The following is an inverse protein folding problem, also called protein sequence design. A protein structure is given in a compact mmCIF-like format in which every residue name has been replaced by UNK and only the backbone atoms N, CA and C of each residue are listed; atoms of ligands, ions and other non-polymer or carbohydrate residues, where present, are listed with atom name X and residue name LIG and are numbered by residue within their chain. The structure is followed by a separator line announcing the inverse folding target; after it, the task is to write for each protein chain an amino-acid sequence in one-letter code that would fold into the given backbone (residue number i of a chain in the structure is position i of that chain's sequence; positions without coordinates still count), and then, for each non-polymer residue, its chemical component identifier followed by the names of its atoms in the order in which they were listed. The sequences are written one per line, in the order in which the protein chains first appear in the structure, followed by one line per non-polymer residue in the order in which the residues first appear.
data_IF_273307996575
#
_entry.id   IF_273307996575
#
_cell.length_a   1.000
_cell.length_b   1.000
_cell.length_c   1.000
_cell.angle_alpha   90.00
_cell.angle_beta   90.00
_cell.angle_gamma   90.00
#
_symmetry.space_group_name_H-M   'P 1'
#
loop_
_entity.id
_entity.type
_entity.pdbx_description
1 polymer ?
#
# COMPACT_ATOMS: atom_id res chain seq x y z
N UNK A 1 13.88 54.18 -70.48
CA UNK A 1 14.53 52.76 -69.51
C UNK A 1 14.72 52.75 -67.87
N UNK A 2 13.15 52.87 -67.44
CA UNK A 2 13.12 52.66 -65.77
C UNK A 2 13.09 51.62 -65.00
N UNK A 3 13.80 51.09 -64.43
CA UNK A 3 13.94 50.10 -63.96
C UNK A 3 13.45 50.27 -61.94
N UNK A 4 12.28 49.71 -61.94
CA UNK A 4 11.50 49.62 -61.17
C UNK A 4 12.07 48.84 -60.00
N UNK A 5 12.41 48.82 -59.05
CA UNK A 5 12.46 47.80 -58.10
C UNK A 5 11.43 47.49 -57.08
N UNK A 6 11.05 46.40 -57.00
CA UNK A 6 9.88 45.82 -56.30
C UNK A 6 10.45 45.34 -54.91
N UNK A 7 9.97 46.35 -53.79
CA UNK A 7 10.59 45.88 -52.60
C UNK A 7 9.48 44.51 -52.05
N UNK A 8 10.11 43.35 -52.08
CA UNK A 8 9.40 42.50 -51.26
C UNK A 8 8.85 42.78 -49.97
N UNK A 9 7.46 42.87 -49.99
CA UNK A 9 6.90 42.59 -48.47
C UNK A 9 7.15 41.47 -47.98
N UNK A 10 7.90 41.55 -46.69
CA UNK A 10 8.03 40.47 -45.93
C UNK A 10 6.86 40.15 -45.26
N UNK A 11 6.76 38.80 -45.39
CA UNK A 11 5.13 38.36 -44.96
C UNK A 11 5.50 38.08 -43.17
N UNK A 12 4.73 39.05 -42.51
CA UNK A 12 5.30 38.87 -40.77
C UNK A 12 3.87 37.90 -40.66
N UNK A 13 4.93 36.58 -40.86
CA UNK A 13 4.05 35.30 -39.30
C UNK A 13 3.88 35.97 -38.40
N UNK A 14 2.73 35.93 -37.77
CA UNK A 14 2.25 36.09 -36.37
C UNK A 14 2.98 34.61 -35.39
N UNK A 15 4.63 35.03 -34.84
CA UNK A 15 4.72 34.08 -33.93
C UNK A 15 3.85 34.09 -33.04
N UNK A 16 2.90 32.78 -33.70
CA UNK A 16 1.99 31.98 -32.23
C UNK A 16 3.04 31.42 -31.16
N UNK A 17 3.94 32.45 -30.48
CA UNK A 17 4.51 31.48 -29.17
C UNK A 17 3.37 31.97 -28.17
N UNK A 18 3.17 30.29 -28.27
CA UNK A 18 2.09 29.85 -27.00
C UNK A 18 2.87 29.99 -25.59
N UNK A 19 3.20 30.84 -24.93
CA UNK A 19 3.86 31.17 -23.00
C UNK A 19 3.03 30.73 -22.44
N UNK A 20 3.31 29.39 -22.01
CA UNK A 20 3.13 28.85 -21.19
C UNK A 20 2.49 29.27 -19.54
N UNK A 21 1.20 29.07 -19.16
CA UNK A 21 0.60 29.97 -18.19
C UNK A 21 1.27 29.22 -16.72
N UNK A 22 2.01 30.45 -16.37
CA UNK A 22 2.81 30.62 -15.08
C UNK A 22 1.71 30.51 -13.59
N UNK A 23 1.68 29.87 -12.54
CA UNK A 23 1.04 30.17 -11.37
C UNK A 23 1.86 30.14 -10.40
N UNK A 24 1.06 30.86 -9.50
CA UNK A 24 1.76 31.00 -7.83
C UNK A 24 1.68 30.13 -6.97
N UNK A 25 1.81 30.13 -5.88
CA UNK A 25 2.23 29.39 -4.91
C UNK A 25 0.72 29.13 -4.31
N UNK A 26 -0.60 29.85 -4.21
CA UNK A 26 -2.13 29.37 -4.26
C UNK A 26 -2.43 28.49 -5.09
N UNK A 27 -1.67 28.47 -6.31
CA UNK A 27 -2.44 27.59 -7.63
C UNK A 27 -3.53 28.67 -8.40
N UNK A 28 -3.23 29.59 -8.51
CA UNK A 28 -3.86 31.07 -9.20
C UNK A 28 -2.97 31.24 -10.14
N UNK A 29 -3.74 31.22 -11.70
CA UNK A 29 -2.43 31.94 -12.91
C UNK A 29 -1.96 33.43 -12.46
N UNK A 30 -1.02 33.25 -12.43
CA UNK A 30 -0.14 34.59 -12.53
C UNK A 30 -0.31 35.52 -13.30
N UNK A 31 -0.64 37.08 -13.19
CA UNK A 31 -0.94 37.93 -14.29
C UNK A 31 0.51 38.54 -14.20
N UNK A 32 0.87 38.80 -16.04
CA UNK A 32 1.73 39.61 -16.00
C UNK A 32 1.84 41.20 -15.42
N UNK A 33 3.10 41.33 -15.10
CA UNK A 33 3.02 42.79 -14.11
C UNK A 33 3.93 43.51 -15.24
N UNK A 34 4.06 44.83 -14.79
CA UNK A 34 5.55 46.06 -15.54
C UNK A 34 5.50 47.02 -14.29
N UNK A 35 6.71 46.52 -13.77
CA UNK A 35 7.48 47.47 -12.73
C UNK A 35 7.58 48.70 -13.08
N UNK A 36 6.95 49.45 -12.58
CA UNK A 36 6.89 50.88 -12.72
C UNK A 36 8.13 51.62 -13.05
N UNK A 37 9.33 51.64 -12.42
CA UNK A 37 10.54 52.00 -12.07
C UNK A 37 11.50 51.38 -13.30
N UNK A 38 11.46 50.29 -13.24
CA UNK A 38 12.16 49.55 -14.43
C UNK A 38 11.90 49.26 -15.87
N UNK A 39 10.41 49.02 -15.88
CA UNK A 39 9.81 48.83 -17.01
C UNK A 39 9.78 47.34 -17.31
N UNK A 40 10.28 46.60 -16.45
CA UNK A 40 10.93 45.39 -16.43
C UNK A 40 9.35 44.40 -16.08
N UNK A 41 8.97 43.10 -16.73
CA UNK A 41 7.77 42.92 -16.80
C UNK A 41 8.49 41.58 -16.07
N UNK A 42 7.42 41.02 -15.21
CA UNK A 42 7.41 40.26 -13.64
C UNK A 42 5.57 39.85 -14.00
N UNK A 43 6.18 38.41 -13.32
CA UNK A 43 4.53 37.47 -12.51
C UNK A 43 4.15 37.65 -10.83
N UNK A 44 3.22 38.35 -11.01
CA UNK A 44 2.99 38.47 -9.62
C UNK A 44 2.17 37.35 -9.10
N UNK A 45 1.47 36.99 -7.61
CA UNK A 45 0.11 36.61 -7.50
C UNK A 45 -1.37 37.95 -7.40
N UNK A 46 -2.17 37.45 -7.81
CA UNK A 46 -3.08 37.98 -8.36
C UNK A 46 -3.92 38.47 -6.92
N UNK A 47 -3.62 37.75 -5.81
CA UNK A 47 -4.41 38.16 -4.59
C UNK A 47 -3.53 39.24 -4.23
N UNK A 48 -2.19 39.67 -4.23
CA UNK A 48 -1.22 40.24 -3.40
C UNK A 48 -1.82 41.04 -2.86
N UNK A 49 -2.49 42.37 -2.91
CA UNK A 49 -3.20 42.92 -2.38
C UNK A 49 -4.29 42.99 -1.40
N UNK A 50 -4.65 41.43 -1.03
CA UNK A 50 -5.52 40.78 0.05
C UNK A 50 -4.61 39.62 0.96
N UNK A 51 -3.35 40.01 0.47
CA UNK A 51 -2.46 39.32 1.44
C UNK A 51 -2.49 38.04 1.05
N UNK A 52 -2.28 37.47 -0.18
CA UNK A 52 -1.84 36.69 -1.30
C UNK A 52 -0.13 36.23 -0.86
N UNK A 53 -0.18 35.28 -1.50
CA UNK A 53 1.21 34.10 -1.91
C UNK A 53 2.51 34.77 -1.74
N UNK A 54 2.68 36.11 -1.82
CA UNK A 54 4.03 37.04 -2.05
C UNK A 54 4.91 36.26 -3.40
N UNK A 55 4.35 35.37 -4.18
CA UNK A 55 4.71 35.08 -5.64
C UNK A 55 4.89 36.35 -6.41
N UNK A 56 6.61 35.91 -6.84
CA UNK A 56 6.96 37.51 -7.64
C UNK A 56 8.11 36.39 -8.45
N UNK A 57 7.90 36.93 -9.69
CA UNK A 57 9.19 36.22 -10.33
C UNK A 57 9.39 36.99 -11.89
N UNK A 58 10.76 37.56 -12.31
CA UNK A 58 10.99 38.30 -13.39
C UNK A 58 10.41 37.60 -14.75
N UNK A 59 10.34 38.19 -15.28
CA UNK A 59 10.12 37.72 -17.14
C UNK A 59 11.08 38.81 -17.72
N UNK A 60 12.40 37.41 -17.98
CA UNK A 60 13.27 38.43 -19.07
C UNK A 60 13.39 37.66 -20.40
N UNK A 61 13.53 38.48 -21.85
CA UNK A 61 13.58 37.97 -22.66
C UNK A 61 14.44 36.35 -22.93
N UNK A 62 14.63 36.38 -22.24
CA UNK A 62 15.37 34.31 -22.15
C UNK A 62 14.87 33.72 -21.07
N UNK A 63 13.84 34.25 -20.51
CA UNK A 63 13.18 33.28 -19.41
C UNK A 63 12.51 33.55 -18.44
N UNK A 64 11.95 33.09 -17.68
CA UNK A 64 11.64 33.34 -15.98
C UNK A 64 12.62 33.22 -15.20
N UNK A 65 13.24 34.36 -14.93
CA UNK A 65 14.09 34.62 -13.74
C UNK A 65 13.39 34.58 -12.31
N UNK A 66 13.22 33.42 -11.42
CA UNK A 66 12.78 33.65 -10.27
C UNK A 66 13.38 34.71 -9.05
N UNK A 67 12.74 36.00 -9.20
CA UNK A 67 13.25 36.49 -7.98
C UNK A 67 12.95 36.27 -6.52
N UNK A 68 14.02 35.22 -5.81
CA UNK A 68 13.13 34.55 -4.55
C UNK A 68 14.07 35.50 -3.58
N UNK A 69 13.37 35.97 -2.62
CA UNK A 69 13.95 36.05 -1.54
C UNK A 69 13.64 34.67 -0.73
N UNK A 70 14.86 34.26 0.06
CA UNK A 70 15.05 32.97 0.47
C UNK A 70 14.30 32.57 1.61
N UNK A 71 13.94 33.22 2.56
CA UNK A 71 13.94 33.34 4.04
C UNK A 71 12.19 33.23 3.82
N UNK A 72 10.95 33.19 2.65
CA UNK A 72 9.95 32.38 2.89
C UNK A 72 9.25 31.36 2.18
N UNK A 73 10.74 30.93 1.32
CA UNK A 73 10.47 29.45 0.97
C UNK A 73 10.14 28.22 2.27
N UNK A 74 10.81 28.36 2.58
CA UNK A 74 10.87 27.09 3.52
C UNK A 74 9.48 27.33 4.30
N UNK A 75 8.97 27.77 5.21
CA UNK A 75 7.49 28.05 5.38
C UNK A 75 6.53 27.20 4.39
N UNK A 76 7.12 27.38 3.18
CA UNK A 76 5.66 26.56 2.26
C UNK A 76 6.31 24.71 1.65
N UNK A 77 7.32 25.10 1.58
CA UNK A 77 7.99 23.93 1.37
C UNK A 77 7.81 22.96 2.63
N UNK A 78 8.07 23.19 3.37
CA UNK A 78 7.82 22.62 4.90
C UNK A 78 6.68 22.02 5.41
N UNK A 79 5.58 23.11 4.51
CA UNK A 79 4.32 22.49 4.92
C UNK A 79 3.71 21.55 3.74
N UNK A 80 4.17 21.65 2.55
CA UNK A 80 4.38 20.03 1.87
C UNK A 80 4.62 19.40 1.84
N UNK A 81 6.08 19.14 2.76
CA UNK A 81 6.97 18.49 3.25
C UNK A 81 6.41 17.37 4.17
N UNK A 82 5.67 18.19 4.81
CA UNK A 82 4.73 18.11 6.25
C UNK A 82 3.40 17.35 5.84
N UNK A 83 2.56 17.47 4.71
CA UNK A 83 1.52 17.05 4.53
C UNK A 83 2.15 16.03 3.63
N UNK A 84 2.53 15.74 2.72
CA UNK A 84 3.22 14.06 2.65
C UNK A 84 3.40 13.11 3.52
N UNK A 85 4.62 13.60 4.47
CA UNK A 85 5.55 12.77 5.49
C UNK A 85 3.78 12.64 6.56
N UNK A 86 2.97 13.21 6.02
CA UNK A 86 1.80 12.92 7.10
C UNK A 86 0.96 11.76 6.30
N UNK A 87 0.41 12.10 5.12
CA UNK A 87 -0.31 10.83 4.34
C UNK A 87 0.70 10.01 3.95
N UNK A 88 2.06 9.99 4.21
CA UNK A 88 2.86 8.57 4.15
C UNK A 88 2.73 7.60 5.27
N UNK A 89 2.86 7.92 6.61
CA UNK A 89 2.36 7.88 7.66
C UNK A 89 1.07 7.31 8.25
N UNK A 90 0.16 7.87 7.64
CA UNK A 90 -1.48 7.59 7.80
C UNK A 90 -1.42 5.91 6.50
N UNK A 91 -0.44 6.29 5.51
CA UNK A 91 -0.73 4.90 4.80
C UNK A 91 -0.06 3.71 5.41
N UNK A 92 1.20 4.12 5.63
CA UNK A 92 1.85 2.93 6.64
C UNK A 92 1.35 2.20 7.55
N UNK A 93 0.37 3.97 8.52
CA UNK A 93 -0.58 2.62 9.64
C UNK A 93 -1.51 2.51 9.34
N UNK A 94 -2.29 1.90 7.86
CA UNK A 94 -3.43 1.83 7.64
C UNK A 94 -2.65 0.35 7.04
N UNK A 95 -1.58 0.20 6.45
CA UNK A 95 -1.01 -1.13 6.06
C UNK A 95 -0.48 -2.04 7.22
N UNK A 96 -0.24 -1.13 8.29
CA UNK A 96 0.55 -2.41 9.40
C UNK A 96 -0.56 -2.78 10.22
N UNK A 97 -2.23 -1.70 9.88
CA UNK A 97 -3.37 -2.40 10.43
C UNK A 97 -3.89 -3.70 9.19
N UNK A 98 -4.04 -3.05 8.35
CA UNK A 98 -4.27 -4.62 7.41
C UNK A 98 -3.45 -5.79 7.67
N UNK A 99 -2.11 -5.73 7.91
CA UNK A 99 -1.11 -6.76 8.16
C UNK A 99 -1.92 -7.79 9.38
N UNK A 100 -1.98 -6.83 10.77
CA UNK A 100 -2.49 -7.03 11.92
C UNK A 100 -3.86 -8.32 11.65
N UNK A 101 -4.53 -7.74 11.20
CA UNK A 101 -5.77 -8.22 10.08
C UNK A 101 -5.30 -9.70 10.20
N UNK A 102 -4.54 -9.86 8.88
CA UNK A 102 -4.15 -10.86 8.02
C UNK A 102 -4.03 -12.28 8.92
N UNK A 103 -2.67 -11.30 10.23
CA UNK A 103 -1.86 -12.44 10.70
C UNK A 103 -2.71 -12.95 12.21
N UNK A 104 -4.11 -12.41 12.71
CA UNK A 104 -5.29 -12.37 13.48
C UNK A 104 -6.02 -13.56 12.82
N UNK A 105 -6.24 -13.75 11.43
CA UNK A 105 -7.08 -14.62 10.56
C UNK A 105 -6.05 -15.54 10.26
N UNK A 106 -5.05 -16.02 10.02
CA UNK A 106 -4.08 -16.50 10.00
C UNK A 106 -4.00 -17.55 11.02
N UNK A 107 -3.41 -16.77 12.18
CA UNK A 107 -3.35 -17.37 13.65
C UNK A 107 -4.81 -18.45 13.71
N UNK A 108 -5.92 -18.07 13.63
CA UNK A 108 -7.34 -18.43 13.64
C UNK A 108 -7.28 -20.15 12.89
N UNK A 109 -7.21 -19.72 11.60
CA UNK A 109 -7.14 -20.60 10.78
C UNK A 109 -5.92 -22.36 10.95
N UNK A 110 -4.63 -21.85 11.61
CA UNK A 110 -3.53 -22.44 12.20
C UNK A 110 -4.42 -22.87 13.40
N UNK A 111 -4.76 -22.39 14.43
CA UNK A 111 -5.23 -23.05 15.37
C UNK A 111 -6.21 -23.73 15.01
N UNK A 112 -7.14 -23.71 14.64
CA UNK A 112 -8.45 -24.71 14.22
C UNK A 112 -8.03 -25.99 13.77
N UNK A 113 -6.32 -25.67 12.59
CA UNK A 113 -5.84 -26.75 12.20
C UNK A 113 -5.27 -27.63 13.05
N UNK A 114 -4.37 -26.94 14.30
CA UNK A 114 -4.03 -27.92 15.04
C UNK A 114 -5.44 -28.68 15.72
N UNK A 115 -6.65 -27.95 15.99
CA UNK A 115 -7.25 -28.82 17.01
C UNK A 115 -7.47 -29.65 16.25
N UNK A 116 -7.67 -29.64 14.99
CA UNK A 116 -8.62 -30.94 14.20
C UNK A 116 -7.64 -32.16 14.02
N UNK A 117 -6.25 -31.79 13.89
CA UNK A 117 -5.21 -32.61 13.82
C UNK A 117 -4.96 -33.21 15.02
N UNK A 118 -5.23 -32.28 16.31
CA UNK A 118 -5.19 -33.28 17.72
C UNK A 118 -6.51 -34.52 17.54
N UNK A 119 -7.26 -34.13 16.90
CA UNK A 119 -8.67 -34.76 17.14
C UNK A 119 -8.69 -36.29 16.56
N UNK A 120 -7.46 -36.08 15.36
CA UNK A 120 -7.50 -37.22 14.12
C UNK A 120 -5.83 -38.43 15.14
N UNK A 121 -5.53 -37.96 16.13
CA UNK A 121 -4.55 -38.26 16.84
C UNK A 121 -4.91 -39.22 17.78
N UNK A 122 -5.82 -38.30 18.77
CA UNK A 122 -6.75 -38.92 19.70
C UNK A 122 -7.98 -40.18 19.15
N UNK A 123 -8.60 -40.37 17.61
CA UNK A 123 -9.35 -41.02 17.18
C UNK A 123 -8.16 -42.41 16.90
N UNK A 124 -7.02 -42.02 16.51
CA UNK A 124 -5.93 -42.83 16.05
C UNK A 124 -5.84 -44.44 17.43
N UNK A 125 -5.20 -43.36 18.31
CA UNK A 125 -5.14 -43.91 19.55
C UNK A 125 -5.70 -44.91 20.36
N UNK A 126 -6.88 -44.31 19.87
CA UNK A 126 -8.63 -45.19 20.35
C UNK A 126 -8.73 -46.30 19.57
N UNK A 127 -8.14 -46.05 18.33
CA UNK A 127 -8.62 -47.33 17.41
C UNK A 127 -7.37 -48.43 17.72
N UNK A 128 -6.37 -47.81 18.21
CA UNK A 128 -5.34 -48.88 18.62
C UNK A 128 -5.59 -49.15 19.75
N UNK A 129 -6.24 -48.48 20.48
CA UNK A 129 -6.50 -49.84 21.82
C UNK A 129 -7.83 -50.73 21.23
N UNK A 130 -8.71 -50.18 20.94
CA UNK A 130 -10.23 -50.88 20.51
C UNK A 130 -9.39 -52.42 19.75
N UNK A 131 -8.65 -52.30 18.90
CA UNK A 131 -7.44 -53.28 18.34
C UNK A 131 -6.94 -54.24 19.53
N UNK A 132 -6.25 -53.60 20.56
CA UNK A 132 -5.49 -54.18 21.52
C UNK A 132 -6.58 -55.45 22.45
N UNK A 133 -7.37 -54.42 22.77
CA UNK A 133 -8.67 -55.23 23.32
C UNK A 133 -9.41 -56.33 22.52
N UNK A 134 -9.20 -56.34 21.39
CA UNK A 134 -9.70 -57.33 20.58
C UNK A 134 -8.75 -58.16 20.53
N UNK A 135 -7.58 -58.36 20.34
CA UNK A 135 -6.62 -59.35 20.67
C UNK A 135 -6.19 -59.96 21.94
N UNK A 136 -6.31 -59.46 22.95
CA UNK A 136 -6.53 -60.27 24.30
C UNK A 136 -7.43 -60.77 24.04
N UNK A 137 -9.10 -59.88 23.66
CA UNK A 137 -9.98 -61.39 24.00
C UNK A 137 -10.07 -62.52 23.52
N UNK A 138 -9.32 -62.27 22.03
CA UNK A 138 -9.56 -63.90 21.24
C UNK A 138 -8.23 -65.16 21.92
N UNK A 139 -7.23 -63.95 23.23
CA UNK A 139 -5.94 -64.83 23.11
C UNK A 139 -6.86 -65.40 24.52
N UNK A 140 -7.48 -64.79 25.52
CA UNK A 140 -8.79 -65.11 26.93
C UNK A 140 -9.29 -66.65 26.77
N UNK A 141 -10.06 -66.47 25.03
CA UNK A 141 -11.27 -67.48 24.81
C UNK A 141 -10.27 -68.63 23.94
N UNK A 142 -9.07 -68.71 23.54
CA UNK A 142 -8.36 -69.33 22.98
C UNK A 142 -7.41 -70.32 24.34
N UNK A 143 -7.06 -70.08 25.41
CA UNK A 143 -6.61 -70.17 26.46
C UNK A 143 -8.18 -70.62 27.27
N UNK A 144 -8.93 -70.36 27.19
CA UNK A 144 -10.20 -71.28 27.88
C UNK A 144 -10.68 -72.26 27.68
N UNK A 145 -10.41 -72.61 25.71
CA UNK A 145 -10.95 -73.64 25.22
C UNK A 145 -9.52 -74.53 25.25
N UNK A 146 -8.06 -74.50 25.87
CA UNK A 146 -7.38 -75.49 25.87
C UNK A 146 -7.36 -76.12 27.21
N UNK A 147 -8.14 -75.12 28.31
CA UNK A 147 -8.19 -75.56 29.63
C UNK A 147 -9.14 -76.61 29.71
N UNK A 148 -10.31 -76.22 28.79
CA UNK A 148 -11.62 -77.09 29.00
C UNK A 148 -11.72 -77.91 27.91
N UNK A 149 -10.30 -79.05 27.71
CA UNK A 149 -10.56 -80.15 27.19
C UNK A 149 -10.81 -81.36 27.96
N UNK A 150 -12.12 -81.74 27.89
CA UNK A 150 -12.74 -82.43 28.36
C UNK A 150 -12.31 -84.17 28.20
N UNK A 151 -11.59 -84.18 29.27
CA UNK A 151 -10.73 -85.41 30.02
C UNK A 151 -12.01 -86.60 29.93
N UNK A 152 -11.89 -87.35 28.75
CA UNK A 152 -12.63 -88.49 27.94
C UNK A 152 -12.59 -89.38 29.17
N UNK A 153 -11.35 -89.39 29.49
CA UNK A 153 -10.92 -90.80 30.69
C UNK A 153 -11.27 -90.90 32.51
N UNK A 154 -12.24 -89.84 32.62
CA UNK A 154 -13.00 -90.37 33.88
C UNK A 154 -14.81 -90.50 33.95
N UNK A 155 -14.95 -91.65 33.62
CA UNK A 155 -15.75 -92.80 33.69
C UNK A 155 -16.07 -93.30 34.66
N UNK A 156 -15.62 -92.40 36.06
CA UNK A 156 -15.54 -93.65 37.28
C UNK A 156 -17.12 -93.50 37.63
N UNK A 157 -17.63 -94.95 37.27
CA UNK A 157 -19.00 -95.71 37.58
C UNK A 157 -19.09 -95.41 39.41
N UNK A 158 -20.03 -94.53 39.63
CA UNK A 158 -20.22 -94.83 41.16
C UNK A 158 -21.55 -95.82 41.40
N UNK A 159 -21.61 -96.73 41.65
CA UNK A 159 -22.10 -97.77 41.89
C UNK A 159 -23.46 -97.66 43.25
#
# INVERSE_FOLDING_TARGET
MASSSFTSTARITPSLSYEPPVYCWSGLKSPICVARESGRRFFGCQRWKEGGCKYFAWKDENGIEQGQNPELLTSGAEKMLFQDLKYIVCDMRRELTGRRVEVSDLKTIVQTQMEDMKKLIEMEESKKFEFLWKLVGLVVIGVSMIIYVPNEKNSVVVV
#
